data_IF_920318643163
#
_entry.id   IF_920318643163
#
_cell.length_a   1.000
_cell.length_b   1.000
_cell.length_c   1.000
_cell.angle_alpha   90.00
_cell.angle_beta   90.00
_cell.angle_gamma   90.00
#
_symmetry.space_group_name_H-M   'P 1'
#
loop_
_entity.id
_entity.type
_entity.pdbx_description
1 polymer ?
#
# COMPACT_ATOMS: atom_id res chain seq x y z
N UNK A 1 -72.27 -58.57 -7.55
CA UNK A 1 -71.14 -58.77 -7.99
C UNK A 1 -70.90 -56.71 -8.01
N UNK A 2 -70.00 -56.53 -7.27
CA UNK A 2 -69.59 -55.59 -6.46
C UNK A 2 -68.18 -55.01 -6.21
N UNK A 3 -67.72 -54.10 -7.11
CA UNK A 3 -65.92 -54.04 -6.86
C UNK A 3 -66.23 -52.93 -6.33
N UNK A 4 -65.50 -53.21 -4.86
CA UNK A 4 -65.23 -52.19 -3.58
C UNK A 4 -63.36 -51.52 -4.31
N UNK A 5 -63.43 -50.17 -4.74
CA UNK A 5 -62.74 -49.50 -5.11
C UNK A 5 -61.79 -48.95 -3.53
N UNK A 6 -60.58 -49.20 -3.47
CA UNK A 6 -59.77 -48.77 -2.41
C UNK A 6 -59.14 -47.61 -3.02
N UNK A 7 -59.42 -46.25 -1.91
CA UNK A 7 -58.57 -45.12 -2.45
C UNK A 7 -57.37 -44.65 -1.37
N UNK A 8 -56.54 -45.42 -2.18
CA UNK A 8 -55.05 -45.08 -1.34
C UNK A 8 -54.58 -43.64 -1.02
N UNK A 9 -54.51 -42.90 0.58
CA UNK A 9 -54.13 -41.72 0.49
C UNK A 9 -52.32 -41.48 0.53
N UNK A 10 -52.03 -41.52 -0.31
CA UNK A 10 -50.55 -40.39 -0.33
C UNK A 10 -49.94 -39.40 0.81
N UNK A 11 -50.03 -39.89 2.09
CA UNK A 11 -49.61 -38.60 3.08
C UNK A 11 -47.91 -38.20 2.38
N UNK A 12 -47.93 -37.20 1.51
CA UNK A 12 -46.64 -36.61 1.51
C UNK A 12 -45.88 -35.73 2.48
N UNK A 13 -45.18 -36.64 3.34
CA UNK A 13 -44.71 -35.75 4.47
C UNK A 13 -43.36 -35.27 3.69
N UNK A 14 -43.36 -34.01 3.96
CA UNK A 14 -42.40 -32.74 3.36
C UNK A 14 -41.90 -32.76 4.82
N UNK A 15 -40.81 -33.53 5.12
CA UNK A 15 -39.76 -33.52 5.97
C UNK A 15 -39.08 -31.85 5.89
N UNK A 16 -39.73 -30.91 5.94
CA UNK A 16 -38.60 -29.82 6.07
C UNK A 16 -37.10 -30.02 6.85
N UNK A 17 -36.07 -30.34 6.74
CA UNK A 17 -34.48 -30.20 6.98
C UNK A 17 -34.51 -28.65 7.09
N UNK A 18 -34.72 -28.22 8.11
CA UNK A 18 -34.34 -27.50 9.14
C UNK A 18 -32.51 -27.54 9.47
N UNK A 19 -32.00 -27.09 8.49
CA UNK A 19 -30.49 -27.04 8.81
C UNK A 19 -30.30 -25.89 9.72
N UNK A 20 -30.04 -26.58 10.99
CA UNK A 20 -29.30 -25.48 12.18
C UNK A 20 -28.13 -25.40 11.59
N UNK A 21 -27.65 -24.40 10.83
CA UNK A 21 -26.91 -23.77 10.39
C UNK A 21 -26.65 -22.97 11.67
N UNK A 22 -25.52 -23.33 13.01
CA UNK A 22 -25.18 -22.21 13.64
C UNK A 22 -24.88 -21.10 12.69
N UNK A 23 -24.66 -19.93 13.69
CA UNK A 23 -24.08 -18.19 12.96
C UNK A 23 -22.94 -18.59 12.93
N UNK A 24 -22.92 -18.02 11.56
CA UNK A 24 -21.21 -18.00 10.98
C UNK A 24 -20.57 -16.51 10.74
N UNK A 25 -19.94 -15.95 11.88
CA UNK A 25 -19.15 -14.75 12.05
C UNK A 25 -17.54 -15.03 11.33
N UNK A 26 -17.56 -16.02 10.66
CA UNK A 26 -15.90 -15.95 10.11
C UNK A 26 -15.81 -15.29 9.17
N UNK A 27 -14.81 -14.50 8.88
CA UNK A 27 -14.22 -13.56 7.66
C UNK A 27 -13.06 -14.46 7.19
N UNK A 28 -12.73 -14.65 6.03
CA UNK A 28 -11.70 -15.28 5.46
C UNK A 28 -10.74 -14.01 4.84
N UNK A 29 -9.48 -14.27 3.98
CA UNK A 29 -9.12 -13.21 3.50
C UNK A 29 -9.65 -13.19 1.95
N UNK A 30 -10.95 -13.91 1.62
CA UNK A 30 -11.57 -13.86 0.43
C UNK A 30 -12.14 -13.02 0.37
N UNK A 31 -13.12 -12.45 1.64
CA UNK A 31 -13.86 -11.63 2.18
C UNK A 31 -13.10 -10.39 2.60
N UNK A 32 -11.94 -10.20 2.19
CA UNK A 32 -11.33 -9.05 2.68
C UNK A 32 -10.22 -8.28 1.11
N UNK A 33 -10.60 -6.65 0.93
CA UNK A 33 -10.15 -6.17 0.41
C UNK A 33 -9.56 -4.84 0.87
N UNK A 34 -8.63 -4.28 0.57
CA UNK A 34 -7.27 -3.07 1.15
C UNK A 34 -7.23 -2.58 0.01
N UNK A 35 -7.45 -1.02 0.64
CA UNK A 35 -7.26 -0.27 -1.02
C UNK A 35 -6.77 0.99 -0.12
N UNK A 36 -4.87 1.56 -0.82
CA UNK A 36 -4.93 2.36 -0.34
C UNK A 36 -4.89 3.68 -1.41
N UNK A 37 -5.00 5.11 -0.89
CA UNK A 37 -5.63 6.14 -1.88
C UNK A 37 -4.75 7.36 -1.43
N UNK A 38 -4.98 8.20 -2.32
CA UNK A 38 -4.31 9.70 -2.15
C UNK A 38 -5.40 10.65 -1.03
N UNK A 39 -6.26 10.58 -0.57
CA UNK A 39 -6.63 10.72 0.57
C UNK A 39 -6.35 10.66 1.41
N UNK A 40 -5.34 9.60 1.63
CA UNK A 40 -4.32 9.37 2.63
C UNK A 40 -5.76 8.49 3.33
N UNK A 41 -4.50 7.43 4.27
CA UNK A 41 -4.77 6.52 4.69
C UNK A 41 -5.71 4.75 3.60
N UNK A 42 -5.99 3.94 4.51
CA UNK A 42 -6.27 2.72 3.79
C UNK A 42 -7.79 2.20 4.24
N UNK A 43 -8.60 1.78 2.75
CA UNK A 43 -9.74 1.76 2.81
C UNK A 43 -10.01 0.27 2.92
N UNK A 44 -10.40 -0.21 3.85
CA UNK A 44 -10.80 -2.27 4.39
C UNK A 44 -12.09 -2.09 4.35
N UNK A 45 -12.62 -3.15 2.87
CA UNK A 45 -13.82 -3.17 2.41
C UNK A 45 -13.93 -4.93 3.18
N UNK A 46 -14.58 -5.22 3.93
CA UNK A 46 -15.16 -6.26 4.15
C UNK A 46 -16.47 -7.13 3.91
N UNK A 47 -16.33 -8.11 2.97
CA UNK A 47 -17.58 -8.87 2.25
C UNK A 47 -18.95 -8.71 3.76
N UNK A 48 -20.08 -8.14 3.28
CA UNK A 48 -21.37 -8.64 4.33
C UNK A 48 -22.23 -9.70 3.79
N UNK A 49 -21.95 -10.48 4.65
CA UNK A 49 -22.33 -12.09 5.16
C UNK A 49 -23.99 -12.09 5.88
N UNK A 50 -24.52 -13.06 5.18
CA UNK A 50 -25.83 -12.82 6.43
C UNK A 50 -25.65 -12.34 7.73
N UNK A 51 -25.04 -13.28 8.60
CA UNK A 51 -25.36 -13.43 10.04
C UNK A 51 -24.16 -12.27 10.36
N UNK A 52 -23.42 -11.57 9.65
CA UNK A 52 -22.40 -10.55 10.29
C UNK A 52 -23.32 -8.93 9.90
N UNK A 53 -24.04 -8.61 10.92
CA UNK A 53 -24.35 -7.41 11.58
C UNK A 53 -23.50 -6.21 12.01
N UNK A 54 -22.54 -6.22 11.74
CA UNK A 54 -21.24 -5.14 12.63
C UNK A 54 -20.31 -5.62 12.49
N UNK A 55 -18.95 -5.07 12.20
CA UNK A 55 -17.44 -5.01 12.15
C UNK A 55 -16.86 -4.67 13.34
N UNK A 56 -15.75 -4.76 13.63
CA UNK A 56 -14.93 -3.80 14.56
C UNK A 56 -13.36 -3.98 13.94
N UNK A 57 -12.88 -3.19 13.69
CA UNK A 57 -11.56 -3.49 13.38
C UNK A 57 -10.40 -3.06 14.80
N UNK A 58 -9.70 -4.24 15.58
CA UNK A 58 -9.31 -3.71 16.91
C UNK A 58 -7.66 -4.43 16.10
N UNK A 59 -6.43 -3.78 16.96
CA UNK A 59 -5.18 -4.62 16.76
C UNK A 59 -4.59 -5.69 17.40
N UNK A 60 -4.26 -6.47 17.30
CA UNK A 60 -3.87 -7.85 18.19
C UNK A 60 -2.51 -7.41 18.23
N UNK A 61 -1.86 -7.60 19.91
CA UNK A 61 -0.62 -7.24 20.16
C UNK A 61 0.43 -8.21 20.42
N UNK A 62 -0.30 -9.69 20.06
CA UNK A 62 0.03 -10.83 20.40
C UNK A 62 -0.07 -11.63 18.69
N UNK A 63 0.91 -12.77 18.74
CA UNK A 63 0.48 -13.81 17.98
C UNK A 63 -0.96 -13.97 17.42
N UNK A 64 -1.50 -13.95 16.40
CA UNK A 64 -2.39 -14.57 15.95
C UNK A 64 -3.00 -16.06 16.25
N UNK A 65 -1.96 -16.78 16.95
CA UNK A 65 -2.12 -17.99 17.79
C UNK A 65 -2.97 -17.75 18.60
N UNK A 66 -3.34 -16.73 19.13
CA UNK A 66 -5.07 -16.30 20.48
C UNK A 66 -4.54 -16.36 21.08
N UNK A 67 -3.32 -15.70 21.84
CA UNK A 67 -3.28 -14.75 22.81
C UNK A 67 -3.05 -13.63 23.00
N UNK A 68 -3.99 -12.86 22.11
CA UNK A 68 -3.46 -11.29 21.86
C UNK A 68 -4.35 -10.59 22.63
N UNK A 69 -4.28 -9.56 23.60
CA UNK A 69 -5.21 -8.43 23.49
C UNK A 69 -5.61 -7.49 22.74
N UNK A 70 -6.90 -7.52 22.41
CA UNK A 70 -7.40 -6.85 21.45
C UNK A 70 -8.06 -5.30 21.95
N UNK A 71 -7.41 -4.49 21.00
CA UNK A 71 -7.27 -3.27 21.49
C UNK A 71 -8.30 -2.55 20.42
N UNK A 72 -9.06 -1.97 20.88
CA UNK A 72 -10.41 -1.02 19.66
C UNK A 72 -9.78 0.02 19.50
N UNK A 73 -9.81 0.88 18.01
CA UNK A 73 -9.16 1.99 18.13
C UNK A 73 -10.23 3.33 17.33
N UNK A 74 -9.82 3.95 17.44
CA UNK A 74 -11.18 5.38 16.74
C UNK A 74 -10.34 6.42 15.96
N UNK A 75 -10.37 6.82 15.27
CA UNK A 75 -9.50 8.46 14.76
C UNK A 75 -9.87 9.59 15.68
N UNK A 76 -9.47 10.25 15.73
CA UNK A 76 -9.26 11.21 16.62
C UNK A 76 -10.53 12.53 15.83
N UNK A 77 -10.98 12.50 14.76
CA UNK A 77 -11.92 13.02 14.00
C UNK A 77 -12.90 12.44 13.13
N UNK A 78 -13.72 12.86 12.61
CA UNK A 78 -15.32 12.44 12.59
C UNK A 78 -14.31 12.01 11.01
N UNK A 79 -15.01 10.89 10.75
CA UNK A 79 -14.43 9.87 9.59
C UNK A 79 -16.26 9.78 8.20
N UNK A 80 -15.88 10.53 7.25
CA UNK A 80 -17.24 10.27 6.82
C UNK A 80 -18.25 9.01 6.16
N UNK A 81 -16.75 7.87 6.41
CA UNK A 81 -16.88 6.84 5.85
C UNK A 81 -17.17 5.63 6.99
N UNK A 82 -16.87 6.18 8.61
CA UNK A 82 -17.05 5.39 9.54
C UNK A 82 -18.53 6.35 9.72
N UNK A 83 -18.54 7.23 9.78
CA UNK A 83 -19.91 8.12 9.83
C UNK A 83 -19.76 8.19 11.19
N UNK A 84 -21.04 8.60 12.12
CA UNK A 84 -21.89 8.56 13.26
C UNK A 84 -21.48 7.25 14.22
N UNK A 85 -21.52 6.41 13.50
CA UNK A 85 -21.69 4.90 13.88
C UNK A 85 -20.95 5.21 15.92
N UNK A 86 -22.13 4.47 16.83
CA UNK A 86 -21.20 4.13 17.54
C UNK A 86 -20.54 3.63 18.14
N UNK A 87 -19.29 4.06 18.25
CA UNK A 87 -18.37 3.63 18.91
C UNK A 87 -17.92 2.96 20.12
N UNK A 88 -18.18 1.22 20.07
CA UNK A 88 -18.15 0.46 21.43
C UNK A 88 -16.88 -0.11 21.60
N UNK A 89 -16.00 -0.35 23.03
CA UNK A 89 -15.00 -1.03 23.33
C UNK A 89 -15.41 -1.61 24.69
N UNK A 90 -15.37 -3.32 24.53
CA UNK A 90 -16.05 -3.86 24.99
C UNK A 90 -17.93 -3.91 25.58
N UNK A 91 -18.60 -3.35 24.22
CA UNK A 91 -20.29 -3.19 24.76
C UNK A 91 -20.25 -1.67 25.59
N UNK A 92 -19.01 -0.85 25.88
CA UNK A 92 -19.23 0.32 26.28
C UNK A 92 -18.93 1.70 25.33
N UNK A 93 -20.18 2.37 25.54
CA UNK A 93 -19.75 3.54 24.70
C UNK A 93 -18.19 4.09 25.10
N UNK A 94 -17.07 4.50 24.32
CA UNK A 94 -16.21 4.95 24.33
C UNK A 94 -15.86 6.32 24.65
N UNK A 95 -15.66 6.79 25.96
CA UNK A 95 -15.98 8.42 26.38
C UNK A 95 -14.96 9.00 25.20
N UNK A 96 -15.11 9.88 25.09
CA UNK A 96 -14.86 11.19 23.81
C UNK A 96 -13.86 11.82 24.49
N UNK A 97 -13.39 11.52 26.21
CA UNK A 97 -11.87 12.24 26.41
C UNK A 97 -10.78 10.95 26.32
N UNK A 98 -10.96 9.82 26.30
CA UNK A 98 -10.72 8.57 26.11
C UNK A 98 -9.45 8.77 25.05
N UNK A 99 -8.74 8.02 25.03
CA UNK A 99 -7.23 7.98 23.95
C UNK A 99 -7.71 6.50 23.70
N UNK A 100 -8.75 5.54 23.79
CA UNK A 100 -8.91 4.78 23.00
C UNK A 100 -9.83 4.78 21.89
N UNK A 101 -9.39 4.15 21.19
CA UNK A 101 -10.06 4.51 19.28
C UNK A 101 -10.55 2.88 18.74
N UNK A 102 -11.22 3.26 18.36
CA UNK A 102 -12.33 2.19 17.69
C UNK A 102 -12.17 2.55 16.02
N UNK A 103 -12.70 1.16 15.39
CA UNK A 103 -13.09 1.87 13.84
C UNK A 103 -14.09 0.53 14.01
N UNK A 104 -15.62 0.97 13.86
CA UNK A 104 -16.72 0.02 13.84
C UNK A 104 -17.68 0.99 12.76
N UNK A 105 -17.96 -0.82 11.92
CA UNK A 105 -19.08 -0.07 11.05
C UNK A 105 -19.90 -1.57 10.96
N UNK A 106 -21.40 -0.38 11.03
CA UNK A 106 -22.83 -1.75 10.99
C UNK A 106 -23.84 -1.01 9.44
N UNK A 107 -23.09 -0.43 8.65
CA UNK A 107 -23.92 0.16 8.13
C UNK A 107 -22.78 -0.10 6.70
N UNK A 108 -23.45 -1.15 5.57
CA UNK A 108 -23.07 -1.92 4.72
C UNK A 108 -23.53 -0.96 3.50
N UNK A 109 -22.46 -0.70 2.66
CA UNK A 109 -22.81 -0.37 1.35
C UNK A 109 -22.74 -1.29 -0.34
N UNK A 110 -23.16 -0.44 -1.22
CA UNK A 110 -23.05 -1.33 -2.33
C UNK A 110 -21.51 -1.13 -2.91
N UNK A 111 -21.14 -2.68 -2.73
CA UNK A 111 -19.52 -2.82 -3.41
C UNK A 111 -19.42 -3.56 -5.16
N UNK A 112 -18.58 -3.33 -5.37
CA UNK A 112 -18.77 -3.61 -7.18
C UNK A 112 -17.99 -5.29 -6.96
N UNK A 113 -17.62 -5.67 -5.87
CA UNK A 113 -16.31 -6.69 -5.99
C UNK A 113 -17.73 -8.02 -5.12
N UNK A 114 -18.24 -7.54 -3.91
CA UNK A 114 -18.12 -8.48 -2.77
C UNK A 114 -20.26 -8.30 -2.76
N UNK A 115 -20.67 -7.12 -3.84
CA UNK A 115 -21.83 -6.88 -4.18
C UNK A 115 -22.77 -5.89 -2.99
N UNK A 116 -22.14 -6.43 -1.54
CA UNK A 116 -22.47 -5.30 -0.65
C UNK A 116 -21.27 -5.45 0.34
N UNK A 117 -20.52 -4.40 0.92
CA UNK A 117 -19.51 -4.27 2.07
C UNK A 117 -19.48 -3.51 2.92
N UNK A 118 -18.81 -3.73 4.58
CA UNK A 118 -18.60 -2.93 5.51
C UNK A 118 -17.72 -2.16 5.19
N UNK A 119 -17.34 -1.08 5.51
CA UNK A 119 -16.61 -0.17 4.61
C UNK A 119 -15.50 0.95 6.11
N UNK A 120 -14.57 0.52 6.37
CA UNK A 120 -13.57 1.06 7.12
C UNK A 120 -12.64 1.61 6.74
N UNK A 121 -12.26 3.09 6.85
CA UNK A 121 -11.36 3.85 7.07
C UNK A 121 -10.33 4.25 7.66
N UNK A 122 -9.47 3.30 7.53
CA UNK A 122 -8.33 3.26 8.72
C UNK A 122 -7.13 4.65 8.56
N UNK A 123 -7.30 5.33 9.38
CA UNK A 123 -5.89 6.58 9.14
C UNK A 123 -4.46 5.87 8.96
N UNK A 124 -3.72 6.52 8.34
CA UNK A 124 -2.72 6.04 8.05
C UNK A 124 -1.80 6.05 9.57
N UNK A 125 -2.08 6.95 10.81
CA UNK A 125 -1.50 6.65 11.68
C UNK A 125 -2.48 6.44 12.92
N UNK A 126 -2.93 5.95 13.52
CA UNK A 126 -3.47 4.96 14.69
C UNK A 126 -2.59 5.86 15.69
N UNK A 127 -3.61 6.47 17.10
CA UNK A 127 -2.60 6.30 18.13
C UNK A 127 -4.03 5.03 19.12
N UNK A 128 -2.78 4.34 19.65
CA UNK A 128 -3.71 2.76 20.40
C UNK A 128 -2.95 3.18 21.70
N UNK A 129 -3.70 1.88 22.32
CA UNK A 129 -3.34 1.26 23.51
C UNK A 129 -4.07 2.20 24.91
N UNK A 130 -3.45 1.33 26.08
CA UNK A 130 -3.55 2.33 27.44
C UNK A 130 -2.39 2.90 27.75
N UNK A 131 -2.60 3.57 27.92
CA UNK A 131 -1.85 4.59 28.86
C UNK A 131 0.01 4.29 29.68
N UNK A 132 -0.68 3.01 29.52
CA UNK A 132 0.42 2.43 31.12
C UNK A 132 1.08 0.27 30.29
N UNK A 133 0.05 0.01 29.05
CA UNK A 133 0.18 -0.75 28.89
C UNK A 133 1.26 -0.87 27.48
N UNK A 134 0.57 0.57 26.74
CA UNK A 134 1.10 0.39 24.98
C UNK A 134 0.99 1.84 24.91
N UNK A 135 1.89 2.51 24.15
CA UNK A 135 1.60 3.99 23.47
C UNK A 135 2.13 4.03 22.39
N UNK A 136 1.73 5.31 21.38
CA UNK A 136 2.25 4.76 20.52
C UNK A 136 1.45 5.04 19.33
N UNK A 137 2.18 5.22 17.89
CA UNK A 137 1.46 5.31 17.07
C UNK A 137 1.10 3.98 16.08
N UNK A 138 0.54 3.23 15.93
CA UNK A 138 0.54 2.20 14.59
C UNK A 138 0.59 2.64 13.30
N UNK A 139 0.68 1.87 12.76
CA UNK A 139 0.59 2.09 10.93
C UNK A 139 0.09 0.87 10.56
N UNK A 140 -0.32 0.77 9.46
CA UNK A 140 -1.34 -0.32 8.85
C UNK A 140 0.09 -0.03 7.46
N UNK A 141 0.66 -1.39 7.96
CA UNK A 141 1.80 -1.53 7.29
C UNK A 141 1.67 -3.59 6.61
N UNK A 142 2.89 -3.87 6.25
CA UNK A 142 3.10 -5.40 5.78
C UNK A 142 3.56 -5.47 7.31
N UNK A 143 2.76 -6.93 7.55
CA UNK A 143 3.13 -7.50 8.49
C UNK A 143 2.42 -6.71 9.87
N UNK A 144 1.28 -6.00 10.01
CA UNK A 144 0.83 -5.74 10.99
C UNK A 144 -0.42 -6.42 11.64
N UNK A 145 -0.15 -7.05 12.22
CA UNK A 145 -1.74 -7.81 12.95
C UNK A 145 -2.94 -7.21 13.53
N UNK A 146 -4.10 -7.59 12.44
CA UNK A 146 -4.84 -6.56 13.26
C UNK A 146 -5.83 -7.75 13.18
N UNK A 147 -7.38 -7.38 14.30
CA UNK A 147 -8.12 -8.22 14.60
C UNK A 147 -9.56 -7.75 14.16
N UNK A 148 -9.86 -8.16 13.02
CA UNK A 148 -11.99 -8.31 13.12
C UNK A 148 -12.77 -8.95 13.43
N UNK A 149 -13.27 -8.20 14.36
CA UNK A 149 -14.36 -8.78 15.50
C UNK A 149 -15.72 -8.78 14.52
N UNK A 150 -16.12 -9.84 14.13
CA UNK A 150 -17.39 -9.84 13.36
C UNK A 150 -18.79 -9.60 14.58
N UNK A 151 -19.92 -9.23 14.73
CA UNK A 151 -20.75 -9.28 15.61
C UNK A 151 -22.09 -9.72 14.94
N UNK A 152 -23.09 -10.44 15.16
CA UNK A 152 -24.50 -11.15 14.86
C UNK A 152 -24.68 -10.06 14.72
N UNK A 153 -24.89 -8.86 15.79
CA UNK A 153 -25.95 -7.85 15.96
C UNK A 153 -25.64 -6.75 15.81
N UNK A 154 -26.20 -5.62 15.26
CA UNK A 154 -25.42 -3.99 14.87
C UNK A 154 -25.29 -3.48 16.09
N UNK A 155 -23.88 -2.43 15.62
CA UNK A 155 -23.24 -1.70 16.59
C UNK A 155 -22.58 -2.27 17.81
N UNK A 156 -21.86 -3.42 17.32
CA UNK A 156 -21.20 -4.33 18.38
C UNK A 156 -21.93 -4.50 19.76
N UNK A 157 -23.37 -4.88 19.30
CA UNK A 157 -23.82 -5.59 20.43
C UNK A 157 -23.49 -6.42 21.26
N UNK A 158 -22.73 -6.41 22.59
CA UNK A 158 -22.16 -7.46 23.09
C UNK A 158 -23.37 -8.75 23.75
N UNK A 159 -24.44 -8.22 23.53
CA UNK A 159 -25.86 -9.37 23.88
C UNK A 159 -25.90 -10.31 22.66
N UNK A 160 -25.59 -10.29 21.63
CA UNK A 160 -25.54 -11.53 20.49
C UNK A 160 -24.36 -11.91 20.39
N UNK A 161 -23.95 -12.76 19.60
CA UNK A 161 -22.16 -13.69 19.60
C UNK A 161 -21.76 -12.95 18.89
N UNK A 162 -20.13 -12.74 18.71
CA UNK A 162 -19.01 -12.16 18.31
C UNK A 162 -18.25 -13.13 17.37
N UNK A 163 -17.32 -13.01 17.06
CA UNK A 163 -16.44 -13.57 16.85
C UNK A 163 -14.91 -12.73 15.70
N UNK A 164 -13.86 -12.85 16.99
CA UNK A 164 -12.50 -12.65 16.67
C UNK A 164 -11.77 -13.19 15.25
N UNK A 165 -11.51 -12.46 13.81
CA UNK A 165 -10.34 -12.75 12.97
C UNK A 165 -9.74 -12.48 12.84
N UNK A 166 -8.61 -13.19 13.46
CA UNK A 166 -6.99 -12.50 13.43
C UNK A 166 -6.44 -12.40 12.06
N UNK A 167 -6.06 -11.44 11.75
CA UNK A 167 -4.94 -11.73 10.17
C UNK A 167 -3.69 -10.75 10.56
N UNK A 168 -2.69 -11.10 9.94
CA UNK A 168 -2.04 -10.62 9.01
C UNK A 168 -1.90 -9.55 8.17
N UNK A 169 -2.41 -8.41 7.90
CA UNK A 169 -2.66 -6.95 6.62
C UNK A 169 -1.56 -6.75 6.00
N UNK A 170 -1.15 -7.44 5.14
CA UNK A 170 -0.05 -7.28 4.18
C UNK A 170 -0.44 -6.61 3.23
N UNK A 171 -0.11 -5.37 2.69
CA UNK A 171 -0.17 -4.56 1.35
C UNK A 171 0.36 -5.11 0.42
N UNK A 172 0.42 -6.20 -0.07
CA UNK A 172 1.41 -6.63 -1.16
C UNK A 172 0.77 -6.19 -2.23
N UNK A 173 1.20 -5.22 -3.01
CA UNK A 173 1.73 -5.23 -4.34
C UNK A 173 1.41 -6.09 -4.93
N UNK A 174 -0.24 -6.68 -5.37
CA UNK A 174 -0.20 -7.40 -6.64
C UNK A 174 -0.77 -6.92 -7.90
N UNK A 175 0.31 -7.07 -8.79
CA UNK A 175 -0.61 -6.45 -10.50
C UNK A 175 -1.67 -7.38 -10.61
N UNK A 176 -2.59 -6.73 -10.97
CA UNK A 176 -4.36 -7.00 -11.91
C UNK A 176 -3.36 -7.60 -13.44
N UNK A 177 -4.05 -8.74 -13.54
CA UNK A 177 -3.73 -8.96 -15.57
C UNK A 177 -4.77 -8.18 -16.06
N UNK A 178 -3.87 -7.11 -17.16
CA UNK A 178 -4.14 -6.40 -18.18
C UNK A 178 -3.77 -5.02 -18.16
N UNK A 179 -4.66 -4.09 -18.45
CA UNK A 179 -3.90 -3.04 -18.42
C UNK A 179 -3.32 -1.76 -17.22
N UNK A 180 -3.04 -0.61 -17.56
CA UNK A 180 -2.25 -0.14 -15.96
C UNK A 180 -3.14 0.35 -15.13
N UNK A 181 -4.76 0.47 -15.78
CA UNK A 181 -6.09 1.24 -14.92
C UNK A 181 -5.82 0.07 -14.01
N UNK A 182 -5.96 -0.26 -12.31
CA UNK A 182 -6.19 -1.36 -11.79
C UNK A 182 -4.88 -2.06 -10.78
N UNK A 183 -4.07 -1.73 -11.53
CA UNK A 183 -2.27 -2.16 -11.25
C UNK A 183 -1.78 -1.06 -10.47
N UNK A 184 -2.49 0.25 -10.67
CA UNK A 184 -1.82 1.11 -9.99
C UNK A 184 -2.35 2.42 -10.01
N UNK A 185 -1.90 3.04 -9.38
CA UNK A 185 -2.91 4.54 -8.18
C UNK A 185 -2.61 5.38 -9.91
N UNK A 186 -3.98 5.59 -10.09
CA UNK A 186 -4.56 6.56 -10.88
C UNK A 186 -3.17 8.07 -11.03
N UNK A 187 -3.55 8.91 -9.97
CA UNK A 187 -2.59 9.97 -9.93
C UNK A 187 -0.85 9.74 -10.27
N UNK A 188 -0.48 8.70 -9.54
CA UNK A 188 0.60 8.09 -9.85
C UNK A 188 1.16 7.97 -11.51
N UNK A 189 0.34 6.83 -12.10
CA UNK A 189 0.12 7.20 -13.42
C UNK A 189 0.38 8.82 -14.37
N UNK A 190 -0.94 9.40 -13.87
CA UNK A 190 -0.83 10.61 -14.53
C UNK A 190 0.35 11.28 -14.27
N UNK A 191 1.04 11.52 -13.19
CA UNK A 191 1.88 12.73 -12.94
C UNK A 191 3.50 11.67 -13.25
N UNK A 192 3.71 10.77 -13.53
CA UNK A 192 4.95 10.23 -14.14
C UNK A 192 4.82 10.20 -15.10
N UNK A 193 3.79 9.82 -15.54
CA UNK A 193 3.81 10.18 -17.31
C UNK A 193 4.10 11.64 -17.60
N UNK A 194 3.85 12.18 -17.25
CA UNK A 194 3.87 14.12 -16.85
C UNK A 194 5.42 14.01 -16.86
N UNK A 195 6.08 13.88 -15.61
CA UNK A 195 7.57 13.64 -15.42
C UNK A 195 8.27 13.00 -16.72
N UNK A 196 7.99 11.68 -16.94
CA UNK A 196 8.42 11.36 -18.30
C UNK A 196 8.83 12.12 -19.41
N UNK A 197 7.07 12.59 -20.22
CA UNK A 197 7.00 13.72 -21.21
C UNK A 197 8.08 14.63 -21.31
N UNK A 198 8.17 15.14 -19.73
CA UNK A 198 9.46 16.45 -19.70
C UNK A 198 10.05 16.46 -19.58
N UNK A 199 10.89 14.82 -19.22
CA UNK A 199 12.38 14.50 -19.14
C UNK A 199 12.56 13.41 -20.56
N UNK A 200 12.10 14.05 -21.41
CA UNK A 200 12.40 13.11 -22.66
C UNK A 200 12.31 11.93 -22.38
N UNK A 201 11.74 11.11 -21.56
CA UNK A 201 11.84 9.67 -21.00
C UNK A 201 10.95 8.81 -21.37
N UNK A 202 10.96 7.78 -20.48
CA UNK A 202 9.60 6.55 -20.99
C UNK A 202 9.18 6.13 -19.83
N UNK A 203 8.11 6.16 -19.35
CA UNK A 203 6.92 5.51 -18.82
C UNK A 203 7.49 3.59 -19.06
N UNK A 204 7.37 3.15 -17.77
CA UNK A 204 7.90 1.20 -17.35
C UNK A 204 6.86 1.58 -16.64
N UNK A 205 6.50 0.29 -16.69
CA UNK A 205 5.30 0.13 -15.42
C UNK A 205 5.18 -1.82 -14.92
N UNK A 206 6.00 -1.64 -13.72
CA UNK A 206 6.75 -3.08 -12.82
C UNK A 206 5.40 -3.58 -12.80
N UNK A 207 5.80 -4.87 -12.74
CA UNK A 207 5.08 -6.55 -13.15
C UNK A 207 4.79 -7.09 -11.30
N UNK A 208 6.12 -6.37 -10.38
CA UNK A 208 6.26 -6.89 -9.22
C UNK A 208 7.76 -6.46 -8.74
N UNK A 209 8.36 -6.92 -7.58
CA UNK A 209 9.54 -7.13 -7.08
C UNK A 209 10.45 -7.33 -8.17
N UNK A 210 10.39 -8.84 -8.68
CA UNK A 210 11.36 -9.03 -9.49
C UNK A 210 11.42 -8.72 -10.80
N UNK A 211 10.92 -7.41 -11.41
CA UNK A 211 10.67 -7.36 -12.52
C UNK A 211 11.45 -5.87 -12.47
N UNK A 212 11.56 -5.10 -11.78
CA UNK A 212 12.55 -3.61 -11.17
C UNK A 212 13.75 -3.89 -11.83
N UNK A 213 14.71 -4.50 -11.71
CA UNK A 213 15.90 -4.90 -11.91
C UNK A 213 15.79 -5.12 -13.55
N UNK A 214 15.12 -6.58 -13.85
CA UNK A 214 15.41 -6.51 -15.34
C UNK A 214 14.72 -5.25 -16.57
N UNK A 215 13.54 -5.07 -15.95
CA UNK A 215 13.08 -3.79 -16.94
C UNK A 215 14.28 -2.57 -16.93
N UNK A 216 14.72 -1.90 -15.59
CA UNK A 216 16.28 -1.31 -15.55
C UNK A 216 17.32 -1.39 -16.82
N UNK A 217 17.46 -3.10 -16.61
CA UNK A 217 18.38 -3.36 -17.46
C UNK A 217 18.03 -3.28 -19.29
N UNK A 218 16.54 -3.46 -19.41
CA UNK A 218 16.44 -2.96 -20.75
C UNK A 218 16.58 -1.81 -20.95
N UNK A 219 16.25 -0.71 -20.04
CA UNK A 219 16.47 0.69 -20.12
C UNK A 219 18.28 1.02 -20.75
N UNK A 220 19.19 0.66 -19.90
CA UNK A 220 20.32 0.98 -20.12
C UNK A 220 21.15 0.05 -21.54
N UNK A 221 20.23 -1.02 -22.17
CA UNK A 221 20.96 -1.76 -22.75
C UNK A 221 20.99 -1.17 -24.27
N UNK A 222 19.93 0.15 -23.92
CA UNK A 222 19.36 1.01 -25.29
C UNK A 222 20.88 2.27 -25.73
N UNK A 223 21.74 2.24 -24.80
CA UNK A 223 22.74 2.95 -24.49
C UNK A 223 24.24 2.40 -24.46
N UNK A 224 24.10 1.26 -24.88
CA UNK A 224 25.43 0.81 -25.33
C UNK A 224 26.69 1.35 -25.72
N UNK A 225 27.94 1.24 -26.05
CA UNK A 225 28.63 2.15 -26.27
C UNK A 225 28.93 3.53 -26.38
N UNK A 226 28.15 4.04 -25.39
CA UNK A 226 28.01 5.41 -24.73
C UNK A 226 28.68 5.58 -23.30
N UNK A 227 29.17 6.58 -22.91
CA UNK A 227 29.38 7.02 -21.84
C UNK A 227 27.82 7.32 -20.69
N UNK A 228 28.06 6.62 -19.84
CA UNK A 228 26.14 6.59 -19.20
C UNK A 228 26.62 7.32 -17.67
N UNK A 229 26.45 8.34 -17.40
CA UNK A 229 26.06 9.10 -15.89
C UNK A 229 24.12 8.45 -15.51
N UNK A 230 23.89 7.40 -14.80
CA UNK A 230 23.06 7.42 -13.90
C UNK A 230 22.71 7.60 -12.78
N UNK A 231 21.32 8.32 -12.40
CA UNK A 231 20.99 8.65 -10.87
C UNK A 231 19.46 8.01 -11.08
N UNK A 232 19.37 7.26 -9.46
CA UNK A 232 18.32 6.62 -9.31
C UNK A 232 17.65 7.52 -8.09
N UNK A 233 16.36 7.92 -8.74
CA UNK A 233 16.00 8.53 -7.62
C UNK A 233 14.79 7.06 -6.87
N UNK A 234 14.67 6.67 -5.90
CA UNK A 234 14.21 5.42 -5.22
C UNK A 234 13.25 6.01 -3.85
N UNK A 235 12.48 5.75 -4.54
CA UNK A 235 11.62 6.15 -3.01
C UNK A 235 11.98 4.95 -2.04
N UNK A 236 11.82 5.05 -1.10
CA UNK A 236 12.15 4.47 0.51
C UNK A 236 10.97 4.19 1.81
N UNK A 237 10.01 5.16 1.63
CA UNK A 237 8.72 4.07 2.50
C UNK A 237 8.42 3.14 2.57
N UNK A 238 7.83 3.29 3.56
CA UNK A 238 7.47 1.57 3.86
C UNK A 238 6.50 0.63 2.81
N UNK A 239 5.98 1.41 1.74
CA UNK A 239 4.83 0.65 0.72
C UNK A 239 6.62 -0.21 -0.08
N UNK A 240 7.52 0.98 -0.29
CA UNK A 240 8.59 0.33 -0.71
C UNK A 240 9.20 -0.91 -0.32
N UNK A 241 9.33 -1.65 0.44
CA UNK A 241 9.89 -1.95 1.97
C UNK A 241 10.06 -3.81 0.73
N UNK A 242 9.43 -4.25 0.06
CA UNK A 242 9.49 -5.71 -0.70
C UNK A 242 10.26 -5.42 -1.64
N UNK A 243 9.92 -4.13 -2.69
CA UNK A 243 10.68 -3.51 -3.90
C UNK A 243 12.33 -3.34 -3.53
N UNK A 244 12.54 -2.83 -2.55
CA UNK A 244 13.74 -2.46 -2.06
C UNK A 244 15.11 -3.90 -1.99
N UNK A 245 14.47 -4.66 -1.58
CA UNK A 245 14.91 -5.68 -1.21
C UNK A 245 15.41 -7.17 -2.81
N UNK A 246 14.99 -6.21 -3.88
CA UNK A 246 15.23 -6.81 -5.13
C UNK A 246 16.02 -6.04 -5.30
N UNK A 247 16.11 -4.79 -5.44
CA UNK A 247 17.13 -3.80 -6.20
C UNK A 247 18.39 -4.01 -5.50
N UNK A 248 18.51 -4.26 -4.03
CA UNK A 248 19.40 -4.97 -3.18
C UNK A 248 20.41 -5.77 -3.51
N UNK A 249 19.42 -6.82 -4.07
CA UNK A 249 20.29 -8.34 -4.58
C UNK A 249 20.68 -8.05 -6.23
N UNK A 250 19.73 -7.33 -6.88
CA UNK A 250 19.67 -7.96 -8.15
C UNK A 250 20.61 -6.50 -9.04
N UNK A 251 20.61 -5.82 -8.19
CA UNK A 251 21.15 -4.37 -9.45
C UNK A 251 22.75 -3.87 -9.57
N UNK A 252 23.27 -4.86 -8.49
CA UNK A 252 24.92 -4.82 -8.69
C UNK A 252 25.29 -6.08 -9.81
N UNK A 253 24.87 -7.14 -9.69
CA UNK A 253 24.90 -8.94 -9.96
C UNK A 253 24.62 -7.69 -11.93
N UNK A 254 23.11 -7.24 -12.41
CA UNK A 254 22.95 -6.71 -13.31
C UNK A 254 24.30 -5.82 -13.81
N UNK A 255 24.34 -4.79 -13.13
CA UNK A 255 25.17 -3.50 -13.79
C UNK A 255 26.78 -4.65 -14.22
N UNK A 256 26.85 -5.39 -13.19
CA UNK A 256 28.71 -6.08 -13.63
C UNK A 256 28.38 -6.83 -14.98
N UNK A 257 27.34 -7.31 -15.51
CA UNK A 257 27.17 -8.43 -16.10
C UNK A 257 26.69 -7.19 -17.73
N UNK A 258 26.77 -5.93 -17.57
CA UNK A 258 26.39 -5.39 -18.64
C UNK A 258 27.29 -3.87 -18.99
N UNK A 259 27.82 -3.88 -17.73
CA UNK A 259 28.97 -2.60 -17.45
C UNK A 259 30.20 -2.28 -18.92
N UNK A 260 30.96 -3.38 -19.25
CA UNK A 260 31.55 -3.60 -20.24
C UNK A 260 31.09 -3.02 -21.79
N UNK A 261 30.05 -3.07 -21.42
CA UNK A 261 29.04 -2.40 -23.07
C UNK A 261 29.05 -1.07 -23.01
N UNK A 262 29.57 -0.43 -21.86
CA UNK A 262 29.65 1.07 -21.89
C UNK A 262 30.74 1.30 -22.31
N UNK A 263 31.06 2.66 -22.83
CA UNK A 263 32.73 3.69 -22.59
C UNK A 263 32.94 3.62 -21.11
N UNK A 264 32.46 4.56 -20.61
CA UNK A 264 32.44 4.52 -19.15
C UNK A 264 30.62 4.45 -18.90
N UNK A 265 30.71 3.95 -17.19
CA UNK A 265 29.68 4.20 -16.63
C UNK A 265 29.78 5.08 -15.00
N UNK A 266 28.97 5.89 -14.59
CA UNK A 266 28.85 6.05 -12.91
C UNK A 266 27.41 5.96 -12.75
N UNK A 267 27.16 5.60 -11.34
CA UNK A 267 26.07 5.47 -10.63
C UNK A 267 25.90 6.97 -9.62
N UNK A 268 24.70 7.13 -9.48
CA UNK A 268 24.24 7.81 -8.31
C UNK A 268 23.09 7.93 -7.25
N UNK A 269 22.02 8.00 -6.62
CA UNK A 269 21.54 8.13 -6.05
C UNK A 269 20.53 8.78 -5.68
N UNK A 270 19.59 9.28 -5.29
CA UNK A 270 19.03 9.94 -4.37
C UNK A 270 17.55 8.87 -3.88
N UNK A 271 17.81 8.86 -2.27
CA UNK A 271 16.76 8.39 -1.62
C UNK A 271 15.64 9.06 -1.16
N UNK A 272 14.56 8.77 -1.19
CA UNK A 272 13.72 9.82 -0.92
C UNK A 272 12.63 9.47 0.07
N UNK A 273 12.05 10.07 0.90
CA UNK A 273 10.89 9.58 1.38
C UNK A 273 9.72 11.00 1.36
N UNK A 274 8.82 11.06 2.30
CA UNK A 274 7.87 12.50 2.78
C UNK A 274 8.07 13.35 3.38
N UNK A 275 7.82 14.75 3.40
CA UNK A 275 8.04 15.86 4.38
C UNK A 275 7.86 15.71 6.06
N UNK A 276 8.57 15.70 7.01
CA UNK A 276 8.61 15.06 8.41
C UNK A 276 9.27 13.89 8.32
N UNK A 277 9.53 13.08 7.46
CA UNK A 277 10.21 11.95 7.60
C UNK A 277 12.08 11.90 8.08
N UNK A 278 12.78 11.15 8.74
CA UNK A 278 13.90 11.13 8.90
C UNK A 278 14.13 11.92 7.86
N UNK A 279 13.91 12.20 6.71
CA UNK A 279 14.65 13.06 5.54
C UNK A 279 14.03 12.84 4.20
N UNK A 280 13.50 14.23 4.03
CA UNK A 280 13.09 14.49 2.63
C UNK A 280 13.98 13.76 1.76
N UNK A 281 15.08 13.99 1.28
CA UNK A 281 15.86 13.73 0.27
C UNK A 281 17.64 13.55 0.42
N UNK A 282 18.14 12.07 0.46
CA UNK A 282 19.51 12.14 0.27
C UNK A 282 19.89 11.73 -1.20
N UNK A 283 20.87 12.85 -1.22
CA UNK A 283 21.65 12.18 -2.12
C UNK A 283 23.50 11.51 -2.15
N UNK A 284 23.01 10.28 -3.09
CA UNK A 284 24.47 9.58 -2.94
C UNK A 284 25.37 9.86 -4.00
N UNK A 285 26.44 10.09 -3.97
CA UNK A 285 27.49 10.61 -5.09
C UNK A 285 27.75 9.67 -5.75
N UNK A 286 27.66 9.93 -7.51
CA UNK A 286 28.49 9.16 -8.15
C UNK A 286 29.52 8.30 -7.96
N UNK A 287 29.68 6.90 -8.35
CA UNK A 287 30.69 6.56 -8.06
C UNK A 287 31.04 5.29 -9.61
N UNK A 288 31.59 4.90 -9.50
CA UNK A 288 31.99 3.18 -10.49
C UNK A 288 32.79 2.57 -9.46
N UNK A 289 32.64 2.65 -8.22
CA UNK A 289 33.16 1.57 -7.25
C UNK A 289 31.83 0.84 -6.74
N UNK A 290 31.24 -0.67 -7.65
CA UNK A 290 30.12 -0.76 -7.35
C UNK A 290 29.97 -1.64 -6.26
N UNK A 291 31.47 -1.79 -5.56
CA UNK A 291 31.38 -3.01 -4.53
C UNK A 291 31.07 -2.18 -3.20
N UNK A 292 31.31 -0.76 -3.43
CA UNK A 292 31.14 0.71 -2.47
C UNK A 292 29.70 0.98 -2.53
N UNK A 293 28.88 1.27 -3.48
CA UNK A 293 27.47 0.95 -3.89
C UNK A 293 26.47 0.30 -3.43
N UNK A 294 27.52 -1.23 -3.48
CA UNK A 294 26.53 -2.23 -2.96
C UNK A 294 26.21 -2.24 -1.40
N UNK A 295 27.19 -1.88 -0.55
CA UNK A 295 27.51 -1.34 0.92
C UNK A 295 26.37 -0.40 1.28
N UNK A 296 26.15 0.40 0.27
CA UNK A 296 25.17 1.61 0.77
C UNK A 296 24.07 1.28 -0.03
N UNK A 297 24.22 0.38 -0.89
CA UNK A 297 22.32 -0.35 -1.01
C UNK A 297 22.12 -1.02 0.15
N UNK A 298 22.60 -1.78 0.66
CA UNK A 298 22.36 -2.40 1.58
C UNK A 298 22.44 -1.74 2.94
N UNK A 299 22.52 -0.85 3.20
CA UNK A 299 22.52 0.32 4.66
C UNK A 299 21.21 1.02 3.94
N UNK A 300 20.51 0.97 3.32
CA UNK A 300 18.98 1.84 3.04
C UNK A 300 18.07 1.11 4.09
N UNK A 301 17.41 1.97 4.68
CA UNK A 301 16.39 1.84 5.87
C UNK A 301 15.06 1.92 5.35
N UNK A 302 13.77 1.02 4.59
CA UNK A 302 12.54 1.76 4.17
C UNK A 302 11.73 2.08 5.63
N UNK A 303 10.78 2.92 5.56
CA UNK A 303 10.27 3.22 6.43
C UNK A 303 9.88 4.67 6.38
N UNK A 304 8.75 4.83 7.16
CA UNK A 304 8.07 6.21 6.95
C UNK A 304 6.91 6.29 6.03
N UNK A 305 6.59 7.15 5.33
CA UNK A 305 5.86 7.26 4.33
C UNK A 305 3.95 7.67 5.06
N UNK A 306 4.24 8.77 5.60
CA UNK A 306 2.63 9.17 6.74
C UNK A 306 1.17 9.23 5.60
N UNK A 307 1.10 10.07 4.49
CA UNK A 307 0.02 9.83 3.43
C UNK A 307 1.15 9.35 2.26
N UNK A 308 0.07 9.40 1.53
CA UNK A 308 0.59 8.80 -0.04
C UNK A 308 0.94 10.05 -1.04
N UNK A 309 1.01 10.93 -0.90
CA UNK A 309 1.90 11.95 -1.93
C UNK A 309 3.33 12.00 -1.56
N UNK A 310 4.22 11.40 -2.10
CA UNK A 310 5.37 11.28 -2.04
C UNK A 310 6.61 12.71 -2.48
N UNK A 311 7.42 13.02 -1.98
CA UNK A 311 8.49 14.35 -2.28
C UNK A 311 9.39 13.98 -3.52
N UNK A 312 8.81 13.61 -4.41
CA UNK A 312 9.20 13.22 -5.51
C UNK A 312 9.61 14.38 -6.83
N UNK A 313 9.12 15.43 -6.05
CA UNK A 313 9.29 16.90 -7.41
C UNK A 313 11.13 17.25 -6.37
N UNK A 314 11.06 16.93 -5.16
CA UNK A 314 12.05 17.26 -4.61
C UNK A 314 13.44 16.19 -4.84
N UNK A 315 13.21 14.72 -5.02
CA UNK A 315 13.82 13.71 -5.00
C UNK A 315 14.77 14.08 -6.66
N UNK A 316 13.86 14.23 -7.53
CA UNK A 316 14.13 14.80 -9.10
C UNK A 316 15.10 16.09 -9.24
N UNK A 317 14.54 17.25 -8.65
CA UNK A 317 15.50 18.41 -8.36
C UNK A 317 16.75 18.52 -7.51
N UNK A 318 16.91 17.42 -7.00
CA UNK A 318 18.03 17.29 -6.07
C UNK A 318 18.64 16.20 -7.32
N UNK A 319 18.34 15.26 -7.80
CA UNK A 319 18.99 14.50 -8.72
C UNK A 319 19.38 15.05 -10.42
N UNK A 320 18.73 16.49 -10.64
CA UNK A 320 18.94 17.05 -11.34
C UNK A 320 19.96 18.20 -11.12
N UNK A 321 20.35 18.99 -10.10
CA UNK A 321 20.68 19.58 -9.50
C UNK A 321 22.56 19.21 -8.27
N UNK A 322 22.46 18.17 -8.12
CA UNK A 322 22.98 18.12 -7.34
C UNK A 322 24.12 16.75 -7.84
N UNK A 323 24.55 16.51 -8.65
CA UNK A 323 25.42 15.69 -9.25
C UNK A 323 26.21 16.31 -10.58
N UNK A 324 27.54 15.89 -10.73
CA UNK A 324 28.31 16.80 -11.40
C UNK A 324 27.97 15.74 -12.70
N UNK A 325 27.01 15.57 -13.39
CA UNK A 325 26.59 15.28 -14.95
C UNK A 325 27.66 15.46 -15.93
N UNK A 326 28.58 14.43 -16.59
CA UNK A 326 29.63 14.78 -17.14
C UNK A 326 29.54 13.92 -18.66
N UNK A 327 28.46 12.70 -18.81
CA UNK A 327 28.71 11.75 -19.60
C UNK A 327 27.66 12.20 -20.93
N UNK A 328 27.87 11.86 -22.28
CA UNK A 328 26.57 11.58 -23.24
C UNK A 328 25.37 11.16 -22.88
N UNK A 329 25.16 10.29 -22.34
CA UNK A 329 24.13 9.80 -22.04
C UNK A 329 23.93 10.11 -20.23
N UNK A 330 22.99 10.87 -19.73
CA UNK A 330 22.82 11.30 -18.64
C UNK A 330 21.34 11.09 -18.29
N UNK A 331 20.93 10.32 -16.96
CA UNK A 331 19.85 9.27 -17.54
C UNK A 331 19.33 9.30 -15.59
N UNK A 332 18.16 9.94 -15.60
CA UNK A 332 17.41 9.77 -14.30
C UNK A 332 16.46 8.45 -14.38
N UNK A 333 16.52 7.38 -12.85
CA UNK A 333 15.37 6.62 -13.46
C UNK A 333 14.53 6.63 -12.19
N UNK A 334 13.53 7.31 -11.96
CA UNK A 334 12.49 7.66 -10.39
C UNK A 334 12.08 6.48 -10.83
N UNK A 335 12.00 5.81 -9.56
CA UNK A 335 11.59 3.84 -9.14
C UNK A 335 10.46 5.05 -8.15
N UNK A 336 8.90 4.62 -7.57
CA UNK A 336 8.26 4.72 -6.76
C UNK A 336 6.45 3.92 -7.30
N UNK A 337 5.74 4.01 -6.64
CA UNK A 337 4.36 3.64 -6.55
C UNK A 337 3.30 4.96 -5.90
N UNK A 338 3.97 6.12 -5.42
CA UNK A 338 3.13 7.31 -5.11
C UNK A 338 3.40 8.11 -5.91
N UNK A 339 2.11 8.93 -6.25
CA UNK A 339 2.36 10.50 -6.78
C UNK A 339 3.20 11.43 -6.00
N UNK A 340 3.46 12.72 -7.02
CA UNK A 340 4.19 13.63 -6.22
C UNK A 340 2.88 14.45 -4.99
N UNK A 341 3.22 15.49 -4.31
CA UNK A 341 2.42 16.39 -4.15
C UNK A 341 1.50 16.98 -4.95
N UNK A 342 0.75 17.60 -4.77
CA UNK A 342 -0.66 18.26 -5.57
C UNK A 342 -0.33 19.54 -6.02
N UNK A 343 -0.01 19.67 -4.26
CA UNK A 343 0.84 21.20 -4.28
C UNK A 343 1.70 21.21 -3.37
N UNK A 344 3.25 21.78 -3.70
CA UNK A 344 4.62 21.52 -3.09
C UNK A 344 4.21 21.66 -1.82
N UNK A 345 4.38 20.94 -0.47
CA UNK A 345 4.94 21.47 0.62
C UNK A 345 6.15 22.09 0.95
N UNK A 346 6.86 22.09 -0.03
CA UNK A 346 8.11 23.20 -0.28
C UNK A 346 8.31 24.27 -1.03
N UNK A 347 9.26 23.96 -1.88
CA UNK A 347 9.70 25.62 -2.62
C UNK A 347 10.05 24.58 -4.10
N UNK A 348 10.31 23.76 -4.11
CA UNK A 348 10.14 22.83 -5.25
C UNK A 348 9.04 22.57 -6.13
N UNK A 349 9.07 23.02 -7.30
CA UNK A 349 7.42 22.59 -8.31
C UNK A 349 7.90 21.93 -9.41
N UNK A 350 6.97 21.56 -10.00
CA UNK A 350 7.22 20.67 -11.24
C UNK A 350 7.86 21.43 -11.92
N UNK A 351 7.89 22.81 -12.58
CA UNK A 351 8.31 23.27 -13.48
C UNK A 351 9.44 23.33 -13.19
N UNK A 352 10.13 23.60 -11.81
CA UNK A 352 11.56 24.09 -11.59
C UNK A 352 12.48 22.78 -11.89
N UNK A 353 11.83 21.28 -11.73
CA UNK A 353 12.19 19.94 -11.97
C UNK A 353 12.28 19.74 -13.64
N UNK A 354 11.40 20.31 -14.46
CA UNK A 354 11.36 20.34 -15.81
C UNK A 354 12.36 20.73 -16.80
N UNK A 355 12.71 22.50 -15.39
CA UNK A 355 13.69 23.58 -16.47
C UNK A 355 15.27 22.71 -15.88
N UNK A 356 15.35 22.08 -14.90
CA UNK A 356 16.53 22.02 -14.44
C UNK A 356 17.04 20.65 -15.37
N UNK A 357 16.01 19.96 -15.89
CA UNK A 357 16.29 18.74 -16.48
C UNK A 357 16.37 19.44 -17.95
N UNK A 358 16.01 19.97 -18.48
CA UNK A 358 16.47 20.83 -19.80
C UNK A 358 17.32 21.41 -19.94
N UNK A 359 17.92 21.99 -19.20
CA UNK A 359 19.08 22.55 -19.17
C UNK A 359 20.46 21.88 -18.75
N UNK A 360 20.39 20.98 -18.04
CA UNK A 360 21.71 19.86 -18.14
C UNK A 360 21.01 18.93 -19.29
N UNK A 361 20.62 18.97 -20.21
CA UNK A 361 20.03 17.67 -21.06
C UNK A 361 19.82 16.22 -20.31
N UNK A 362 19.15 16.06 -19.78
CA UNK A 362 18.89 14.74 -18.60
C UNK A 362 17.95 14.01 -19.17
N UNK A 363 17.52 13.26 -18.96
CA UNK A 363 16.65 12.06 -19.48
C UNK A 363 16.15 11.66 -18.29
N UNK A 364 14.60 11.50 -17.94
CA UNK A 364 14.00 11.43 -16.83
C UNK A 364 13.20 10.49 -17.37
N UNK A 365 13.24 8.93 -17.14
CA UNK A 365 12.67 7.51 -16.99
C UNK A 365 11.55 7.35 -15.82
N UNK A 366 10.61 6.67 -15.44
CA UNK A 366 9.63 6.79 -14.39
C UNK A 366 9.54 4.96 -14.39
N UNK A 367 10.05 4.70 -13.59
CA UNK A 367 9.13 3.16 -13.10
C UNK A 367 7.84 3.30 -12.31
N UNK A 368 6.59 2.93 -12.81
CA UNK A 368 5.59 3.00 -11.99
C UNK A 368 5.89 1.53 -10.81
N UNK A 369 5.61 1.18 -9.70
CA UNK A 369 5.26 0.23 -9.26
C UNK A 369 3.78 0.11 -8.72
N UNK A 370 3.46 -1.10 -8.95
CA UNK A 370 1.54 -1.38 -8.83
C UNK A 370 1.80 -1.55 -7.22
N UNK A 371 0.41 -0.84 -7.07
CA UNK A 371 0.30 -0.72 -5.42
C UNK A 371 -0.32 -1.84 -4.88
#
# INVERSE_FOLDING_TARGET
>A
MGKKGGVFLFVFLWSSLFRLNGIDLSISVQDLRIEQRIDGGYHLYIRKKPDIASVLLTESTRDPAMKADNYAYRAPEWNPINGDEMRLLDGKPIPKESKIWSLIDSSPEPDSQFGEAFHIYIPYILNYGYPWTRHGEIYVVDGTYLNIRAFEKPYGDYQGSFKDNPFVLRVVQKPLEGPPEGNFMKDTVEAFTEIAAAGKGKVVYSTGVDDIVPKMKKILETLKGKSVDLVLCLDTTDSMRDDIDSVRTMLIPMLKDIIAQFSSFRIGMVLYKDYFEEYLNKPIAFTSDFASFQRTLNAIRVGGGRDIPEAVYEALYAACTKFPWAAEEKLIILIGDAPPHPRPRGNITKEMVDQAAIERELKINVMILPQ
#
